data_IF_579562589932
#
_entry.id   IF_579562589932
#
_cell.length_a   1.000
_cell.length_b   1.000
_cell.length_c   1.000
_cell.angle_alpha   90.00
_cell.angle_beta   90.00
_cell.angle_gamma   90.00
#
_symmetry.space_group_name_H-M   'P 1'
#
loop_
_entity.id
_entity.type
_entity.pdbx_description
1 polymer ?
#
# COMPACT_ATOMS: atom_id res chain seq x y z
N UNK A 1 -27.65 -11.82 8.75
CA UNK A 1 -26.79 -12.23 8.27
C UNK A 1 -25.88 -11.43 7.75
N UNK A 2 -24.52 -11.32 8.19
CA UNK A 2 -24.09 -9.61 7.86
C UNK A 2 -22.79 -10.02 6.47
N UNK A 3 -23.32 -10.36 5.48
CA UNK A 3 -22.31 -11.21 4.15
C UNK A 3 -21.28 -10.43 4.38
N UNK A 4 -20.90 -9.29 4.69
CA UNK A 4 -19.94 -8.67 4.65
C UNK A 4 -18.75 -9.07 5.30
N UNK A 5 -19.34 -9.29 6.67
CA UNK A 5 -18.35 -9.59 7.58
C UNK A 5 -17.59 -11.27 7.67
N UNK A 6 -18.89 -11.80 7.00
CA UNK A 6 -18.38 -13.26 6.50
C UNK A 6 -17.33 -13.29 5.59
N UNK A 7 -17.63 -12.61 4.65
CA UNK A 7 -16.57 -12.42 3.16
C UNK A 7 -14.66 -12.14 4.49
N UNK A 8 -15.17 -10.83 5.11
CA UNK A 8 -13.32 -11.00 5.37
C UNK A 8 -13.00 -11.57 6.34
N UNK A 9 -13.69 -12.77 7.28
CA UNK A 9 -13.33 -13.79 8.11
C UNK A 9 -12.94 -14.74 7.23
N UNK A 10 -13.70 -15.33 6.19
CA UNK A 10 -13.41 -16.20 5.06
C UNK A 10 -11.98 -15.90 4.51
N UNK A 11 -11.98 -14.84 4.09
CA UNK A 11 -10.69 -14.02 3.17
C UNK A 11 -9.38 -14.34 4.37
N UNK A 12 -9.53 -13.54 5.56
CA UNK A 12 -8.63 -13.71 6.40
C UNK A 12 -7.97 -14.99 7.00
N UNK A 13 -8.96 -15.98 6.67
CA UNK A 13 -8.69 -17.35 7.04
C UNK A 13 -7.56 -18.12 5.72
N UNK A 14 -8.07 -17.49 4.58
CA UNK A 14 -7.17 -18.29 3.57
C UNK A 14 -6.21 -17.29 3.47
N UNK A 15 -5.53 -16.63 3.93
CA UNK A 15 -4.66 -15.25 4.30
C UNK A 15 -3.52 -16.34 5.13
N UNK A 16 -4.48 -16.20 6.37
CA UNK A 16 -3.21 -16.83 7.64
C UNK A 16 -2.87 -18.02 7.26
N UNK A 17 -3.27 -19.12 6.73
CA UNK A 17 -3.35 -20.14 6.26
C UNK A 17 -2.07 -20.16 5.14
N UNK A 18 -1.76 -19.06 4.56
CA UNK A 18 -0.55 -19.03 3.93
C UNK A 18 1.07 -18.95 5.00
N UNK A 19 1.97 -19.65 4.65
CA UNK A 19 3.37 -19.58 5.90
C UNK A 19 4.02 -18.12 5.05
N UNK A 20 5.34 -17.83 6.15
CA UNK A 20 5.91 -16.84 5.71
C UNK A 20 5.44 -15.77 5.96
N UNK A 21 6.40 -14.58 5.26
CA UNK A 21 6.36 -13.17 5.41
C UNK A 21 5.63 -12.68 3.90
N UNK A 22 4.28 -12.17 4.22
CA UNK A 22 3.60 -12.15 2.95
C UNK A 22 3.14 -10.48 2.56
N UNK A 23 3.28 -10.19 1.17
CA UNK A 23 2.96 -9.11 0.60
C UNK A 23 1.47 -9.11 0.14
N UNK A 24 0.06 -8.86 0.56
CA UNK A 24 -0.96 -8.80 0.18
C UNK A 24 -1.56 -7.14 -1.07
N UNK A 25 -1.48 -7.52 -1.59
CA UNK A 25 -1.82 -5.66 -2.55
C UNK A 25 -3.62 -6.04 -2.78
N UNK A 26 -3.99 -4.81 -2.48
CA UNK A 26 -5.48 -4.45 -2.80
C UNK A 26 -5.21 -3.55 -4.39
N UNK A 27 -5.85 -3.85 -5.43
CA UNK A 27 -5.90 -2.91 -6.36
C UNK A 27 -7.24 -2.86 -6.67
N UNK A 28 -7.43 -1.62 -7.69
CA UNK A 28 -8.72 -0.82 -7.87
C UNK A 28 -8.87 0.74 -8.70
N UNK A 29 -9.78 1.10 -9.11
CA UNK A 29 -9.51 1.83 -9.64
C UNK A 29 -9.69 2.85 -8.26
N UNK A 30 -9.94 4.39 -9.00
CA UNK A 30 -9.63 5.34 -7.56
C UNK A 30 -11.44 5.52 -6.98
N UNK A 31 -11.61 5.56 -5.53
CA UNK A 31 -12.69 5.99 -5.59
C UNK A 31 -13.65 4.05 -5.05
N UNK A 32 -12.83 3.51 -5.37
CA UNK A 32 -13.43 1.76 -5.47
C UNK A 32 -13.55 1.54 -3.49
N UNK A 33 -12.99 2.20 -3.07
CA UNK A 33 -12.95 1.78 -1.67
C UNK A 33 -11.67 0.88 -0.94
N UNK A 34 -10.85 0.47 -2.01
CA UNK A 34 -9.51 -0.42 -1.28
C UNK A 34 -8.49 0.11 -0.05
N UNK A 35 -9.09 1.47 0.30
CA UNK A 35 -8.78 1.56 2.06
C UNK A 35 -9.46 1.66 2.89
N UNK A 36 -10.56 1.68 2.52
CA UNK A 36 -11.92 1.00 3.47
C UNK A 36 -11.64 -0.53 3.66
N UNK A 37 -11.36 -1.39 2.08
CA UNK A 37 -10.91 -2.67 2.41
C UNK A 37 -9.90 -3.23 3.18
N UNK A 38 -8.82 -2.84 2.82
CA UNK A 38 -7.71 -2.66 3.64
C UNK A 38 -7.76 -2.66 5.37
N UNK A 39 -8.57 -1.15 6.05
CA UNK A 39 -8.76 -1.05 7.34
C UNK A 39 -9.94 -2.21 7.66
N UNK A 40 -10.82 -2.83 6.70
CA UNK A 40 -11.54 -4.03 7.79
C UNK A 40 -10.85 -5.36 7.70
N UNK A 41 -10.07 -5.02 7.13
CA UNK A 41 -9.07 -6.38 6.57
C UNK A 41 -8.23 -7.28 7.89
N UNK A 42 -7.56 -5.85 7.68
CA UNK A 42 -5.85 -5.69 8.57
C UNK A 42 -6.95 -6.17 10.30
N UNK A 43 -7.23 -5.44 10.72
CA UNK A 43 -8.25 -5.96 11.94
C UNK A 43 -8.40 -7.08 12.11
N UNK A 44 -8.83 -8.02 11.38
CA UNK A 44 -9.09 -9.48 10.86
C UNK A 44 -8.11 -10.61 11.15
N UNK A 45 -7.31 -9.73 10.29
CA UNK A 45 -5.89 -10.81 10.41
C UNK A 45 -5.00 -10.72 11.74
N UNK A 46 -5.09 -9.51 12.33
CA UNK A 46 -4.26 -9.03 13.50
C UNK A 46 -5.03 -9.64 14.38
N UNK A 47 -6.39 -10.38 14.74
CA UNK A 47 -7.11 -10.91 15.75
C UNK A 47 -6.90 -12.45 15.58
N UNK A 48 -6.43 -12.72 14.15
CA UNK A 48 -6.64 -14.00 13.73
C UNK A 48 -4.61 -14.45 14.01
N UNK A 49 -4.24 -13.76 14.86
CA UNK A 49 -2.38 -13.64 15.05
C UNK A 49 -1.96 -13.63 13.75
N UNK A 50 -2.13 -12.93 13.02
CA UNK A 50 -1.20 -12.38 11.92
C UNK A 50 -0.72 -10.67 11.63
N UNK A 51 0.25 -10.43 12.73
CA UNK A 51 0.65 -9.23 12.23
C UNK A 51 0.73 -8.40 10.75
N UNK A 52 0.26 -7.14 11.12
CA UNK A 52 -0.22 -6.13 9.74
C UNK A 52 0.71 -5.26 9.57
N UNK A 53 0.98 -4.51 8.72
CA UNK A 53 1.54 -3.45 8.22
C UNK A 53 1.28 -2.45 7.02
N UNK A 54 0.43 -2.16 6.91
CA UNK A 54 -0.07 -1.50 6.36
C UNK A 54 -0.04 -0.22 5.60
N UNK A 55 0.48 0.13 4.72
CA UNK A 55 1.02 0.86 2.98
C UNK A 55 0.03 0.98 2.11
N UNK A 56 0.09 2.51 1.65
CA UNK A 56 -0.43 2.95 0.11
C UNK A 56 0.90 2.99 -0.58
N UNK A 57 0.94 3.11 -1.42
CA UNK A 57 1.72 3.41 -2.78
C UNK A 57 1.65 5.39 -3.09
N UNK A 58 0.36 5.72 -2.41
CA UNK A 58 0.34 7.03 -2.15
C UNK A 58 1.70 7.70 -1.37
N UNK A 59 1.69 6.44 -0.30
CA UNK A 59 3.12 7.47 0.97
C UNK A 59 4.38 7.47 -0.23
N UNK A 60 4.41 6.70 -0.99
CA UNK A 60 5.57 6.54 -2.08
C UNK A 60 5.60 7.62 -3.70
N UNK A 61 4.79 9.02 -3.66
CA UNK A 61 4.85 9.69 -4.42
C UNK A 61 6.09 10.54 -5.12
N UNK A 62 6.80 10.92 -6.28
CA UNK A 62 7.41 11.50 -7.10
C UNK A 62 6.72 12.80 -6.44
N UNK A 63 7.75 13.69 -6.36
CA UNK A 63 7.22 15.42 -6.72
C UNK A 63 6.26 15.74 -7.56
N UNK A 64 5.78 17.11 -7.61
CA UNK A 64 5.01 17.36 -8.50
C UNK A 64 6.18 18.14 -9.37
N UNK A 65 6.94 18.50 -9.29
CA UNK A 65 8.25 19.01 -10.43
C UNK A 65 8.59 17.64 -11.19
N UNK A 66 8.35 16.37 -10.35
CA UNK A 66 8.95 14.97 -11.71
C UNK A 66 7.65 14.78 -12.02
N UNK A 67 6.18 14.61 -11.69
CA UNK A 67 4.84 14.07 -11.91
C UNK A 67 4.11 15.12 -13.41
N UNK A 68 4.75 16.35 -12.85
CA UNK A 68 4.23 17.55 -14.01
C UNK A 68 5.28 17.68 -15.15
N UNK A 69 5.82 16.89 -15.31
CA UNK A 69 7.15 17.14 -16.27
C UNK A 69 6.79 17.30 -17.49
N UNK A 70 5.41 16.39 -18.04
CA UNK A 70 5.13 16.42 -19.72
C UNK A 70 3.82 17.02 -19.51
N UNK A 71 3.74 17.94 -18.82
CA UNK A 71 2.26 18.56 -18.01
C UNK A 71 1.36 17.82 -17.36
N UNK A 72 0.80 18.70 -16.72
CA UNK A 72 -0.34 18.12 -15.24
C UNK A 72 -1.28 17.52 -15.73
N UNK A 73 -1.99 17.69 -17.35
CA UNK A 73 -3.23 16.63 -17.29
C UNK A 73 -2.32 15.49 -18.30
N UNK A 74 -1.15 15.43 -18.46
CA UNK A 74 -0.25 14.27 -19.60
C UNK A 74 -0.31 12.48 -18.94
N UNK A 75 -1.00 11.74 -19.68
CA UNK A 75 -1.35 10.56 -19.73
C UNK A 75 -0.15 9.74 -19.25
N UNK A 76 0.74 9.85 -20.24
CA UNK A 76 2.16 9.26 -19.58
C UNK A 76 2.90 9.90 -18.53
N UNK A 77 2.78 10.93 -18.31
CA UNK A 77 3.19 11.59 -17.01
C UNK A 77 2.63 10.77 -16.11
N UNK A 78 1.13 10.95 -15.93
CA UNK A 78 0.55 10.22 -14.55
C UNK A 78 0.45 9.09 -14.65
N UNK A 79 0.86 8.53 -15.51
CA UNK A 79 1.23 6.54 -15.50
C UNK A 79 2.31 6.63 -15.04
N UNK A 80 3.44 6.96 -15.77
CA UNK A 80 4.96 6.61 -15.28
C UNK A 80 5.56 7.54 -14.01
N UNK A 81 5.46 8.81 -13.66
CA UNK A 81 5.86 9.32 -13.06
C UNK A 81 5.00 9.84 -11.66
N UNK A 82 3.65 9.20 -11.44
CA UNK A 82 3.03 9.44 -10.52
C UNK A 82 3.73 9.29 -9.06
N UNK A 83 4.10 7.86 -9.35
CA UNK A 83 4.94 6.93 -8.04
C UNK A 83 6.39 6.70 -7.77
N UNK A 84 7.14 6.81 -7.21
CA UNK A 84 8.36 6.58 -7.11
C UNK A 84 8.40 5.18 -6.37
N UNK A 85 8.56 4.27 -7.40
CA UNK A 85 8.23 2.73 -7.03
C UNK A 85 9.53 2.48 -6.60
N UNK A 86 10.99 2.98 -6.92
CA UNK A 86 12.39 2.56 -6.41
C UNK A 86 12.23 2.97 -5.19
N UNK A 87 11.38 4.06 -4.84
CA UNK A 87 11.93 4.13 -3.04
C UNK A 87 10.50 3.60 -2.32
N UNK A 88 9.78 2.97 -2.87
CA UNK A 88 8.83 2.22 -2.36
C UNK A 88 9.72 0.47 -2.30
N UNK A 89 10.25 0.05 -2.98
CA UNK A 89 11.02 -1.12 -3.32
C UNK A 89 12.24 -0.75 -2.41
N UNK A 90 12.76 0.00 -2.21
CA UNK A 90 13.83 0.75 -0.73
C UNK A 90 13.86 0.45 0.26
N UNK A 91 12.68 1.21 0.44
CA UNK A 91 12.35 1.52 1.95
C UNK A 91 11.56 0.72 2.38
N UNK A 92 10.25 -0.32 1.68
CA UNK A 92 9.16 -0.77 2.03
C UNK A 92 9.53 -2.22 1.76
N UNK A 93 9.19 -2.63 0.35
CA UNK A 93 9.22 -3.63 0.05
C UNK A 93 10.53 -5.01 0.12
N UNK A 94 11.26 -4.05 -0.26
CA UNK A 94 12.68 -4.97 -0.21
C UNK A 94 13.48 -5.37 1.59
N UNK A 95 13.10 -4.48 1.97
CA UNK A 95 13.50 -4.79 3.49
C UNK A 95 12.50 -5.55 4.22
N UNK A 96 11.42 -5.57 3.72
CA UNK A 96 9.59 -6.15 4.43
C UNK A 96 10.61 -7.65 4.00
N UNK A 97 10.34 -7.85 2.65
CA UNK A 97 11.05 -9.58 1.98
C UNK A 97 11.99 -9.78 2.83
N UNK A 98 13.06 -9.36 3.34
CA UNK A 98 14.52 -9.12 3.63
C UNK A 98 13.96 -9.69 4.99
N UNK A 99 13.07 -9.65 5.82
CA UNK A 99 12.50 -9.58 7.54
C UNK A 99 12.85 -8.68 8.17
N UNK A 100 13.26 -7.66 7.76
CA UNK A 100 13.09 -6.54 8.63
C UNK A 100 12.06 -6.24 10.00
N UNK A 101 12.38 -6.17 10.77
CA UNK A 101 11.81 -5.81 12.27
C UNK A 101 10.23 -4.63 11.64
N UNK A 102 11.40 -3.18 11.03
CA UNK A 102 10.83 -2.29 10.60
C UNK A 102 10.47 -1.86 9.47
N UNK A 103 9.94 -0.98 8.62
CA UNK A 103 10.02 -0.60 7.56
C UNK A 103 9.42 0.31 7.07
N UNK A 104 9.57 1.58 6.04
CA UNK A 104 9.09 2.93 6.51
C UNK A 104 7.61 2.79 5.35
N UNK A 105 6.68 3.05 5.38
CA UNK A 105 5.24 2.95 5.37
C UNK A 105 5.04 4.10 4.16
N UNK A 106 5.78 5.07 3.97
CA UNK A 106 5.81 6.66 3.53
C UNK A 106 7.12 7.32 3.48
N UNK A 107 7.69 7.22 2.15
CA UNK A 107 8.32 8.27 2.12
C UNK A 107 8.28 10.05 1.57
N UNK A 108 6.79 10.18 1.39
CA UNK A 108 6.73 11.27 0.54
C UNK A 108 5.27 12.08 1.33
N UNK A 109 5.51 13.75 1.47
CA UNK A 109 4.73 14.68 2.10
C UNK A 109 3.85 15.03 1.09
N UNK A 110 2.86 14.56 1.00
CA UNK A 110 1.80 15.40 -0.03
C UNK A 110 1.64 17.28 0.19
N UNK A 111 1.24 17.57 1.94
CA UNK A 111 1.04 18.59 1.95
C UNK A 111 2.46 19.57 1.02
N UNK A 112 3.66 18.76 1.67
CA UNK A 112 5.24 19.88 1.60
C UNK A 112 5.39 19.31 0.31
N UNK A 113 5.30 18.64 -0.77
CA UNK A 113 5.36 18.27 -1.70
C UNK A 113 6.82 17.91 -1.92
N UNK A 114 7.67 16.78 -0.42
CA UNK A 114 9.24 16.37 -0.99
C UNK A 114 9.18 15.22 -0.26
N UNK A 115 10.27 14.59 -0.28
CA UNK A 115 10.48 13.20 -0.29
C UNK A 115 10.59 13.89 1.96
N UNK A 116 10.30 12.58 2.67
CA UNK A 116 10.63 12.51 3.74
C UNK A 116 12.14 11.44 4.55
N UNK A 117 12.41 11.51 5.30
CA UNK A 117 13.46 10.51 5.84
C UNK A 117 12.97 9.91 6.58
#
# INVERSE_FOLDING_TARGET
MNHRRDFFIELASRIVALEGRLIVAIDGVDGSGKTTFADELAPVLTQKGRPVVQASVDGFHNTKAIRYRLGRNDPEGFFLDSHNYQSLHRFLLGPFRAGANTVDTARYDHAADHEIS
#
